data_IF_360533543842
#
_entry.id   IF_360533543842
#
_cell.length_a   1.000
_cell.length_b   1.000
_cell.length_c   1.000
_cell.angle_alpha   90.00
_cell.angle_beta   90.00
_cell.angle_gamma   90.00
#
_symmetry.space_group_name_H-M   'P 1'
#
loop_
_entity.id
_entity.type
_entity.pdbx_description
1 polymer ?
#
# COMPACT_ATOMS: atom_id res chain seq x y z
N UNK A 1 31.87 -2.53 8.71
CA UNK A 1 31.06 -2.02 7.53
C UNK A 1 30.33 -3.09 7.43
N UNK A 2 28.78 -2.49 7.35
CA UNK A 2 27.40 -3.00 7.32
C UNK A 2 27.63 -3.78 5.66
N UNK A 3 27.10 -5.22 6.10
CA UNK A 3 27.35 -6.34 5.17
C UNK A 3 26.05 -6.02 4.77
N UNK A 4 25.04 -5.36 4.00
CA UNK A 4 23.27 -5.89 3.80
C UNK A 4 23.70 -5.84 1.97
N UNK A 5 22.75 -7.03 1.82
CA UNK A 5 23.37 -7.83 0.23
C UNK A 5 22.69 -6.28 -0.62
N UNK A 6 23.54 -5.73 -1.63
CA UNK A 6 22.94 -5.02 -2.56
C UNK A 6 22.56 -5.53 -3.68
N UNK A 7 21.41 -4.96 -4.60
CA UNK A 7 21.19 -5.11 -5.52
C UNK A 7 20.94 -3.43 -6.46
N UNK A 8 21.77 -3.47 -7.49
CA UNK A 8 21.24 -2.29 -8.30
C UNK A 8 20.27 -2.88 -9.31
N UNK A 9 19.78 -1.79 -9.63
CA UNK A 9 18.73 -1.45 -10.58
C UNK A 9 18.78 -0.06 -11.32
N UNK A 10 18.55 -0.28 -13.26
CA UNK A 10 18.98 1.19 -13.83
C UNK A 10 17.68 1.01 -14.82
N UNK A 11 17.24 2.56 -14.83
CA UNK A 11 16.29 2.80 -15.72
C UNK A 11 16.35 4.22 -16.06
N UNK A 12 16.18 4.72 -16.97
CA UNK A 12 16.11 5.93 -17.34
C UNK A 12 17.57 6.91 -16.79
N UNK A 13 18.51 6.46 -17.07
CA UNK A 13 19.38 7.42 -16.40
C UNK A 13 19.64 7.31 -15.07
N UNK A 14 18.58 6.69 -14.26
CA UNK A 14 18.97 7.06 -12.79
C UNK A 14 19.13 5.34 -12.55
N UNK A 15 19.78 5.48 -11.36
CA UNK A 15 20.37 3.97 -10.10
C UNK A 15 19.63 4.18 -9.31
N UNK A 16 19.06 3.36 -8.68
CA UNK A 16 18.54 2.66 -7.94
C UNK A 16 18.76 1.43 -7.11
N UNK A 17 18.74 1.71 -5.79
CA UNK A 17 19.60 0.26 -5.10
C UNK A 17 18.53 -0.22 -4.15
N UNK A 18 18.17 -1.57 -4.19
CA UNK A 18 17.57 -2.21 -2.99
C UNK A 18 18.27 -3.20 -2.04
N UNK A 19 18.47 -2.89 -0.69
CA UNK A 19 19.78 -3.46 0.24
C UNK A 19 18.97 -4.58 0.87
N UNK A 20 18.97 -6.08 1.24
CA UNK A 20 18.32 -6.87 1.90
C UNK A 20 18.98 -6.88 3.30
N UNK A 21 18.07 -7.49 4.01
CA UNK A 21 18.55 -7.44 5.19
C UNK A 21 17.77 -7.89 6.27
N UNK A 22 17.83 -7.67 7.86
CA UNK A 22 16.97 -7.50 9.15
C UNK A 22 16.82 -6.55 9.50
N UNK A 23 15.74 -5.77 10.25
CA UNK A 23 15.23 -4.81 11.21
C UNK A 23 14.30 -5.07 12.38
N UNK A 24 14.80 -4.67 13.50
CA UNK A 24 14.38 -4.73 14.64
C UNK A 24 12.70 -4.06 14.32
N UNK A 25 11.73 -5.15 14.33
CA UNK A 25 9.77 -4.39 14.16
C UNK A 25 9.30 -3.66 14.68
N UNK A 26 10.70 -2.96 15.90
CA UNK A 26 10.18 -1.56 16.88
C UNK A 26 10.25 -0.23 16.25
N UNK A 27 11.26 -0.71 15.10
CA UNK A 27 11.37 0.45 14.31
C UNK A 27 10.95 0.67 13.35
N UNK A 28 10.13 0.18 12.86
CA UNK A 28 9.46 -0.24 11.86
C UNK A 28 7.49 1.08 11.75
N UNK A 29 7.58 1.61 11.08
CA UNK A 29 6.31 2.43 11.37
C UNK A 29 5.31 1.80 9.74
N UNK A 30 4.14 1.46 10.57
CA UNK A 30 3.27 1.20 9.36
C UNK A 30 2.63 2.68 8.79
N UNK A 31 2.20 2.69 7.79
CA UNK A 31 1.30 3.80 7.26
C UNK A 31 0.17 3.46 6.81
N UNK A 32 -0.55 2.47 6.88
CA UNK A 32 -1.53 1.90 6.54
C UNK A 32 -2.65 0.66 7.54
N UNK A 33 -3.34 0.87 7.74
CA UNK A 33 -4.43 -0.01 8.56
C UNK A 33 -4.40 -1.66 8.12
N UNK A 34 -3.90 -2.40 8.61
CA UNK A 34 -4.32 -3.71 8.44
C UNK A 34 -6.02 -4.49 8.40
N UNK A 35 -6.10 -5.88 7.16
CA UNK A 35 -7.50 -6.01 7.21
C UNK A 35 -7.32 -7.28 7.93
N UNK A 36 -8.22 -7.84 9.16
CA UNK A 36 -8.23 -8.51 10.47
C UNK A 36 -8.46 -9.89 9.73
N UNK A 37 -9.16 -9.94 8.25
CA UNK A 37 -8.78 -11.49 8.10
C UNK A 37 -7.73 -12.19 7.47
N UNK A 38 -7.04 -11.00 6.31
CA UNK A 38 -5.93 -11.01 5.68
C UNK A 38 -4.70 -11.12 6.82
N UNK A 39 -4.91 -9.99 8.12
CA UNK A 39 -3.84 -10.51 8.83
C UNK A 39 -3.79 -11.73 9.61
N UNK A 40 -4.96 -12.29 9.95
CA UNK A 40 -5.35 -13.61 10.42
C UNK A 40 -4.74 -15.52 9.49
N UNK A 41 -4.85 -15.04 8.30
CA UNK A 41 -4.53 -15.49 7.07
C UNK A 41 -3.30 -15.98 7.30
N UNK A 42 -1.99 -14.73 7.68
CA UNK A 42 -0.70 -14.72 7.56
C UNK A 42 -0.17 -15.02 9.23
N UNK A 43 -0.63 -14.70 10.10
CA UNK A 43 -0.45 -15.44 11.53
C UNK A 43 -0.61 -16.97 11.00
N UNK A 44 -1.53 -17.19 10.72
CA UNK A 44 -1.99 -19.19 10.46
C UNK A 44 -0.70 -19.58 9.52
N UNK A 45 -0.03 -18.39 8.62
CA UNK A 45 0.75 -19.04 7.78
C UNK A 45 2.12 -19.35 8.22
N UNK A 46 2.22 -18.13 9.03
CA UNK A 46 3.64 -17.84 9.64
C UNK A 46 3.75 -19.22 10.75
N UNK A 47 2.89 -19.48 11.61
CA UNK A 47 3.00 -20.62 12.32
C UNK A 47 3.45 -22.28 12.02
N UNK A 48 2.76 -22.12 10.63
CA UNK A 48 3.41 -23.00 9.74
C UNK A 48 4.35 -23.18 9.26
N UNK A 49 4.73 -21.83 8.04
CA UNK A 49 6.25 -21.98 8.11
C UNK A 49 7.28 -22.01 8.99
N UNK A 50 8.38 -22.18 8.32
CA UNK A 50 9.88 -22.51 8.80
C UNK A 50 10.47 -20.74 7.71
N UNK A 51 9.98 -19.99 7.21
CA UNK A 51 10.16 -19.33 6.77
C UNK A 51 9.76 -17.83 6.35
N UNK A 52 10.44 -16.96 6.45
CA UNK A 52 9.92 -15.72 5.47
C UNK A 52 9.86 -15.57 4.31
N UNK A 53 9.32 -15.96 3.11
CA UNK A 53 9.67 -16.07 1.65
C UNK A 53 10.07 -14.50 1.45
N UNK A 54 9.39 -13.64 1.63
CA UNK A 54 9.74 -12.11 1.04
C UNK A 54 9.67 -11.25 1.89
N UNK A 55 10.72 -10.40 1.73
CA UNK A 55 10.78 -8.97 2.74
C UNK A 55 9.77 -8.20 2.43
N UNK A 56 9.98 -7.62 3.67
CA UNK A 56 8.69 -6.54 3.45
C UNK A 56 9.88 -5.07 2.83
N UNK A 57 9.26 -4.64 2.12
CA UNK A 57 10.04 -3.39 1.59
C UNK A 57 9.69 -1.85 2.16
N UNK A 58 10.62 -1.37 2.52
CA UNK A 58 10.79 -0.15 4.28
C UNK A 58 11.67 0.50 3.42
N UNK A 59 11.04 2.24 3.79
CA UNK A 59 11.99 2.87 3.45
C UNK A 59 12.92 3.38 4.21
N UNK A 60 14.31 2.97 4.06
CA UNK A 60 15.71 2.82 4.67
C UNK A 60 15.53 3.95 5.79
N UNK A 61 15.12 5.26 5.32
CA UNK A 61 15.58 6.72 5.63
C UNK A 61 14.32 6.80 7.17
N UNK A 62 13.27 6.81 6.56
CA UNK A 62 12.24 7.34 7.64
C UNK A 62 11.37 5.47 8.33
N UNK A 63 12.13 4.62 7.55
CA UNK A 63 11.54 2.87 8.40
C UNK A 63 10.02 2.83 8.00
N UNK A 64 9.37 3.88 7.50
CA UNK A 64 8.54 3.49 7.08
C UNK A 64 7.80 2.00 6.03
N UNK A 65 7.44 1.11 6.41
CA UNK A 65 7.01 0.06 5.84
C UNK A 65 6.35 0.65 4.29
N UNK A 66 6.76 0.24 3.60
CA UNK A 66 5.83 0.75 1.77
C UNK A 66 5.06 -0.72 1.48
N UNK A 67 5.24 -1.76 1.25
CA UNK A 67 4.95 -2.98 0.96
C UNK A 67 4.89 -4.37 2.35
N UNK A 68 4.33 -4.90 2.86
CA UNK A 68 3.88 -5.19 3.33
C UNK A 68 3.44 -5.74 5.11
N UNK A 69 2.54 -4.56 5.12
CA UNK A 69 1.78 -4.44 6.13
C UNK A 69 0.92 -5.55 7.08
N UNK A 70 0.52 -6.15 6.19
CA UNK A 70 -0.08 -7.66 7.08
C UNK A 70 0.78 -8.60 7.38
N UNK A 71 2.39 -8.86 6.64
CA UNK A 71 3.48 -9.23 7.09
C UNK A 71 3.77 -9.11 8.83
N UNK A 72 4.20 -7.49 8.41
CA UNK A 72 5.13 -7.19 9.69
C UNK A 72 3.99 -7.12 10.77
N UNK A 73 2.97 -6.61 10.74
CA UNK A 73 2.00 -6.93 12.37
C UNK A 73 1.82 -8.56 12.16
N UNK A 74 1.31 -9.44 11.57
CA UNK A 74 1.90 -11.01 11.82
C UNK A 74 2.88 -11.48 12.19
N UNK A 75 3.65 -10.81 11.90
CA UNK A 75 5.01 -11.21 12.76
C UNK A 75 5.34 -10.64 14.33
N UNK A 76 4.52 -9.52 14.05
CA UNK A 76 4.43 -8.66 15.73
C UNK A 76 3.64 -9.65 16.24
N UNK A 77 2.54 -10.00 16.00
CA UNK A 77 1.53 -10.84 17.05
C UNK A 77 2.21 -11.91 17.06
N UNK A 78 2.75 -12.61 16.31
CA UNK A 78 3.63 -13.49 16.81
C UNK A 78 5.02 -13.83 17.83
N UNK A 79 5.15 -12.46 17.92
CA UNK A 79 6.37 -11.91 19.02
C UNK A 79 7.70 -12.16 18.30
N UNK A 80 7.57 -11.94 17.10
CA UNK A 80 9.25 -12.13 16.44
C UNK A 80 9.80 -10.65 16.94
N UNK A 81 11.09 -10.28 17.03
CA UNK A 81 11.62 -9.20 17.91
C UNK A 81 12.02 -8.76 16.32
N UNK A 82 12.31 -9.03 14.99
CA UNK A 82 13.01 -9.00 13.58
C UNK A 82 12.22 -9.24 12.77
N UNK A 83 12.11 -8.82 11.46
CA UNK A 83 11.99 -8.83 10.27
C UNK A 83 12.42 -8.72 9.31
N UNK A 84 12.93 -9.77 8.14
CA UNK A 84 13.54 -9.71 6.84
C UNK A 84 12.81 -8.50 6.01
N UNK A 85 13.94 -7.29 5.88
CA UNK A 85 13.67 -6.19 4.99
C UNK A 85 14.17 -5.45 3.64
N UNK A 86 13.48 -5.28 2.71
CA UNK A 86 13.83 -4.69 1.77
C UNK A 86 13.89 -3.25 1.71
N UNK A 87 15.17 -2.36 2.09
CA UNK A 87 15.01 -1.24 2.32
C UNK A 87 15.74 -0.97 0.52
N UNK A 88 14.66 0.42 0.21
CA UNK A 88 14.67 1.25 -0.63
C UNK A 88 15.11 2.34 -0.29
N UNK A 89 15.51 3.63 -1.08
CA UNK A 89 15.23 5.10 -0.93
C UNK A 89 13.79 5.34 -1.56
N UNK A 90 12.64 5.78 -0.83
CA UNK A 90 11.35 5.89 -1.01
C UNK A 90 11.35 7.38 -1.83
N UNK A 91 12.12 8.21 -1.95
CA UNK A 91 11.97 9.29 -2.68
C UNK A 91 12.70 9.31 -4.00
N UNK A 92 13.40 8.52 -3.77
CA UNK A 92 13.85 7.55 -5.52
C UNK A 92 12.65 8.21 -6.66
N UNK A 93 13.17 8.82 -7.83
CA UNK A 93 12.29 9.03 -8.90
C UNK A 93 11.55 7.90 -9.32
N UNK A 94 12.03 6.58 -9.17
CA UNK A 94 11.72 4.71 -10.25
C UNK A 94 10.73 5.25 -9.24
N UNK A 95 10.00 5.20 -7.79
CA UNK A 95 8.96 4.77 -7.19
C UNK A 95 8.46 6.27 -7.46
N UNK A 96 6.98 5.25 -7.73
CA UNK A 96 6.10 6.29 -7.74
C UNK A 96 4.71 5.86 -6.25
N UNK A 97 4.23 6.73 -6.18
CA UNK A 97 3.11 6.27 -4.99
C UNK A 97 1.51 7.34 -5.70
N UNK A 98 0.67 5.97 -6.03
CA UNK A 98 -0.27 6.49 -6.22
C UNK A 98 -1.75 6.06 -5.25
N UNK A 99 -3.21 6.31 -5.63
CA UNK A 99 -4.00 5.81 -5.29
C UNK A 99 -5.19 4.82 -5.48
N UNK A 100 -6.11 4.21 -5.21
CA UNK A 100 -6.47 3.59 -5.38
C UNK A 100 -8.09 3.84 -5.60
N UNK A 101 -8.89 3.85 -6.76
CA UNK A 101 -10.34 4.49 -7.13
C UNK A 101 -10.80 3.57 -6.36
N UNK A 102 -12.04 3.39 -6.09
CA UNK A 102 -13.29 2.67 -5.69
C UNK A 102 -14.39 2.54 -6.72
N UNK A 103 -14.92 1.56 -6.70
CA UNK A 103 -16.24 1.35 -7.83
C UNK A 103 -16.90 0.51 -7.16
N UNK A 104 -18.09 0.73 -7.44
CA UNK A 104 -19.19 0.46 -6.47
C UNK A 104 -20.19 -0.33 -7.15
N UNK A 105 -20.54 -1.58 -7.12
CA UNK A 105 -21.34 -1.87 -8.34
C UNK A 105 -22.68 -2.35 -7.97
N UNK A 106 -24.11 -1.74 -8.33
CA UNK A 106 -24.99 -2.42 -8.25
C UNK A 106 -25.60 -2.02 -6.91
N UNK A 107 -25.89 -0.43 -7.14
CA UNK A 107 -25.80 0.36 -6.08
C UNK A 107 -27.75 1.03 -6.10
N UNK A 108 -27.85 1.60 -5.16
CA UNK A 108 -29.21 2.21 -4.88
C UNK A 108 -28.75 3.77 -4.82
N UNK A 109 -28.69 4.37 -5.69
CA UNK A 109 -28.16 5.58 -5.91
C UNK A 109 -28.68 6.57 -5.29
N UNK A 110 -30.32 6.71 -5.00
CA UNK A 110 -30.81 7.56 -4.35
C UNK A 110 -30.63 7.52 -2.93
N UNK A 111 -30.32 6.36 -2.28
CA UNK A 111 -30.06 6.17 -0.97
C UNK A 111 -28.54 6.69 -0.75
N UNK A 112 -27.52 6.50 -1.84
CA UNK A 112 -26.59 7.13 -1.50
C UNK A 112 -26.11 8.79 -1.71
N UNK A 113 -26.93 9.21 -2.94
CA UNK A 113 -27.05 10.57 -2.53
C UNK A 113 -27.21 11.32 -1.18
N UNK A 114 -28.28 10.78 -0.60
CA UNK A 114 -28.78 11.15 0.81
C UNK A 114 -27.39 10.81 1.42
N UNK A 115 -27.19 9.73 1.97
CA UNK A 115 -26.01 9.40 2.37
C UNK A 115 -24.85 10.57 2.54
N UNK A 116 -24.83 10.75 1.36
CA UNK A 116 -23.21 11.35 0.79
C UNK A 116 -23.77 12.82 1.58
N UNK A 117 -24.76 13.04 1.31
CA UNK A 117 -25.48 14.75 1.84
C UNK A 117 -25.25 14.77 3.25
N UNK A 118 -25.54 13.85 3.94
CA UNK A 118 -25.75 13.19 5.95
C UNK A 118 -24.56 13.63 6.16
N UNK A 119 -23.48 13.00 5.42
CA UNK A 119 -22.09 13.04 5.72
C UNK A 119 -21.71 14.05 5.58
N UNK A 120 -21.87 15.25 4.73
CA UNK A 120 -21.39 16.53 4.43
C UNK A 120 -22.14 17.06 5.75
N UNK A 121 -23.05 16.90 6.29
CA UNK A 121 -23.74 18.27 6.82
C UNK A 121 -23.35 17.88 8.08
N UNK A 122 -23.18 16.19 8.67
CA UNK A 122 -22.33 15.79 9.92
C UNK A 122 -21.45 16.06 10.53
N UNK A 123 -19.74 16.36 9.02
CA UNK A 123 -19.30 16.58 9.25
C UNK A 123 -18.47 17.94 8.81
N UNK A 124 -19.69 18.74 8.43
CA UNK A 124 -18.91 19.83 8.00
C UNK A 124 -18.38 20.43 7.11
N UNK A 125 -18.39 19.26 5.96
CA UNK A 125 -17.69 18.92 4.69
C UNK A 125 -18.72 20.13 3.68
N UNK A 126 -17.66 20.92 2.50
CA UNK A 126 -18.16 21.46 1.64
C UNK A 126 -18.57 20.12 0.71
N UNK A 127 -19.98 20.38 0.63
CA UNK A 127 -20.74 19.60 -0.61
C UNK A 127 -20.83 20.50 -2.29
N UNK A 128 -20.12 19.81 -3.14
CA UNK A 128 -20.61 20.75 -4.29
C UNK A 128 -21.34 19.55 -5.37
N UNK A 129 -22.36 19.73 -5.97
CA UNK A 129 -22.88 19.07 -7.69
C UNK A 129 -22.64 19.58 -8.37
N UNK A 130 -22.24 18.68 -9.95
CA UNK A 130 -21.48 18.92 -10.99
C UNK A 130 -22.14 18.68 -12.05
N UNK A 131 -22.39 18.75 -13.22
CA UNK A 131 -22.88 17.50 -14.36
C UNK A 131 -21.31 17.40 -14.82
N UNK A 132 -21.35 16.07 -15.37
CA UNK A 132 -19.98 15.34 -15.83
C UNK A 132 -19.38 15.71 -16.52
N UNK A 133 -20.16 16.77 -17.84
CA UNK A 133 -19.49 17.20 -18.98
C UNK A 133 -18.78 18.83 -18.01
N UNK A 134 -19.04 19.26 -17.23
CA UNK A 134 -18.48 20.62 -16.56
C UNK A 134 -17.32 20.01 -15.87
N UNK A 135 -17.02 18.80 -15.53
CA UNK A 135 -15.86 18.04 -14.46
C UNK A 135 -14.42 17.51 -15.41
N UNK A 136 -13.29 17.37 -15.26
CA UNK A 136 -12.19 17.03 -15.38
C UNK A 136 -12.21 16.12 -15.61
N UNK A 137 -12.45 14.88 -15.93
CA UNK A 137 -12.89 13.65 -15.36
C UNK A 137 -10.82 13.01 -15.12
N UNK A 138 -9.69 13.71 -16.06
CA UNK A 138 -8.21 13.51 -15.40
C UNK A 138 -7.86 14.53 -14.47
N UNK A 139 -7.86 15.26 -14.45
CA UNK A 139 -8.07 16.31 -12.99
C UNK A 139 -8.11 15.12 -11.67
N UNK A 140 -7.50 15.27 -11.10
CA UNK A 140 -6.92 14.76 -9.55
C UNK A 140 -6.71 15.58 -9.18
N UNK A 141 -7.79 15.87 -7.57
CA UNK A 141 -8.12 16.78 -6.81
C UNK A 141 -6.76 15.85 -5.39
N UNK A 142 -6.39 17.02 -4.49
CA UNK A 142 -5.69 16.80 -3.39
C UNK A 142 -6.42 16.88 -2.32
N UNK A 143 -7.32 17.49 -2.17
CA UNK A 143 -8.49 18.81 -1.31
C UNK A 143 -9.93 17.31 -1.27
N UNK A 144 -9.95 17.12 -2.27
CA UNK A 144 -11.51 16.63 -2.42
C UNK A 144 -11.40 15.08 -2.93
N UNK A 145 -12.73 14.60 -2.11
CA UNK A 145 -13.68 13.45 -2.53
C UNK A 145 -14.18 13.55 -3.76
N UNK A 146 -14.11 13.28 -5.03
CA UNK A 146 -15.14 12.94 -5.96
C UNK A 146 -16.29 12.05 -6.26
N UNK A 147 -17.16 11.61 -6.19
CA UNK A 147 -18.21 10.23 -6.61
C UNK A 147 -18.60 10.92 -7.57
N UNK A 148 -18.71 9.94 -8.68
CA UNK A 148 -19.66 10.52 -10.08
C UNK A 148 -20.15 8.97 -10.19
N UNK A 149 -21.65 9.80 -10.44
CA UNK A 149 -22.82 9.03 -10.31
C UNK A 149 -23.57 9.02 -11.58
N UNK A 150 -23.55 8.31 -12.59
CA UNK A 150 -24.35 8.36 -14.12
C UNK A 150 -23.80 9.59 -14.35
N UNK A 151 -24.64 10.94 -14.72
CA UNK A 151 -23.84 11.96 -15.19
C UNK A 151 -23.99 12.95 -14.22
N UNK A 152 -23.56 13.02 -12.79
CA UNK A 152 -23.66 13.93 -11.75
C UNK A 152 -22.41 13.66 -11.22
N UNK A 153 -21.39 14.58 -10.96
CA UNK A 153 -20.26 14.40 -10.02
C UNK A 153 -20.64 14.78 -8.80
N UNK A 154 -19.95 14.45 -7.45
CA UNK A 154 -20.40 15.25 -6.44
C UNK A 154 -19.24 15.31 -5.90
N UNK A 155 -18.61 16.47 -5.31
CA UNK A 155 -17.47 17.22 -4.94
C UNK A 155 -17.41 17.31 -3.58
N UNK A 156 -16.53 16.53 -2.51
CA UNK A 156 -16.68 16.59 -1.10
C UNK A 156 -15.50 16.92 -0.94
N UNK A 157 -15.19 18.62 -0.49
CA UNK A 157 -14.13 19.16 -0.21
C UNK A 157 -13.91 19.13 1.67
N UNK A 158 -12.94 19.00 2.18
CA UNK A 158 -12.17 18.54 3.39
C UNK A 158 -12.29 17.77 4.21
N UNK A 159 -11.71 17.15 5.54
CA UNK A 159 -10.93 18.69 6.37
C UNK A 159 -9.58 18.15 5.53
N UNK A 160 -9.01 19.64 5.86
CA UNK A 160 -8.11 20.00 5.49
C UNK A 160 -7.11 19.20 5.48
N UNK A 161 -6.78 18.24 6.25
CA UNK A 161 -6.06 17.52 6.64
C UNK A 161 -6.24 15.70 5.70
N UNK A 162 -4.73 15.88 5.25
CA UNK A 162 -4.69 14.40 4.24
C UNK A 162 -5.46 13.07 5.47
N UNK A 163 -4.63 12.96 5.84
CA UNK A 163 -5.31 11.92 7.22
C UNK A 163 -6.73 11.79 7.18
N UNK A 164 -7.38 13.30 8.12
CA UNK A 164 -9.15 12.90 8.32
C UNK A 164 -9.70 12.94 7.05
N UNK A 165 -9.19 13.10 5.82
CA UNK A 165 -9.62 13.07 4.58
C UNK A 165 -9.96 11.33 4.15
N UNK A 166 -9.03 11.05 4.31
CA UNK A 166 -8.90 9.55 4.14
C UNK A 166 -9.84 8.67 5.38
N UNK A 167 -10.36 9.56 6.24
CA UNK A 167 -11.16 9.02 7.13
C UNK A 167 -12.37 9.05 6.77
N UNK A 168 -12.70 10.31 6.06
CA UNK A 168 -14.25 10.38 5.67
C UNK A 168 -14.11 9.60 4.06
N UNK A 169 -13.12 9.37 3.35
CA UNK A 169 -12.95 8.04 2.51
C UNK A 169 -13.64 6.78 3.08
N UNK A 170 -13.02 6.35 4.07
CA UNK A 170 -13.10 4.98 4.72
C UNK A 170 -14.34 5.59 5.25
N UNK A 171 -15.35 6.29 5.92
CA UNK A 171 -16.57 6.40 6.07
C UNK A 171 -17.56 6.40 4.59
N UNK A 172 -17.44 7.00 4.00
CA UNK A 172 -18.00 6.86 2.61
C UNK A 172 -18.07 5.27 2.28
N UNK A 173 -16.90 4.77 1.83
CA UNK A 173 -16.66 3.28 1.67
C UNK A 173 -17.59 2.54 2.01
N UNK A 174 -17.45 2.69 3.60
CA UNK A 174 -18.09 1.46 4.24
C UNK A 174 -19.77 1.61 3.98
N UNK A 175 -20.13 3.26 4.37
CA UNK A 175 -21.62 3.66 3.83
C UNK A 175 -21.87 3.18 2.51
N UNK A 176 -21.34 3.43 1.54
CA UNK A 176 -21.93 2.82 0.25
C UNK A 176 -21.40 1.39 0.09
N UNK A 177 -20.77 0.40 0.57
CA UNK A 177 -20.66 -0.65 0.34
C UNK A 177 -21.52 -1.34 0.96
N UNK A 178 -22.17 -0.65 2.08
CA UNK A 178 -23.51 -1.17 2.80
C UNK A 178 -24.68 -1.52 1.70
N UNK A 179 -24.45 -0.47 0.93
CA UNK A 179 -26.31 0.11 -0.05
C UNK A 179 -25.49 -0.45 -1.66
N UNK A 180 -24.51 -1.44 -1.89
CA UNK A 180 -23.82 -1.70 -2.87
C UNK A 180 -23.71 -3.45 -3.11
N UNK A 181 -23.75 -4.04 -4.18
CA UNK A 181 -23.78 -5.55 -3.86
C UNK A 181 -22.00 -5.77 -4.06
N UNK A 182 -21.19 -5.28 -4.63
CA UNK A 182 -19.65 -5.34 -4.36
C UNK A 182 -19.04 -4.41 -4.32
N UNK A 183 -17.81 -4.10 -4.11
CA UNK A 183 -16.44 -3.51 -4.35
C UNK A 183 -15.47 -3.45 -4.89
N UNK A 184 -14.77 -2.35 -6.04
CA UNK A 184 -13.81 -2.62 -6.50
C UNK A 184 -12.37 -1.35 -6.32
N UNK A 185 -11.03 -2.16 -6.13
CA UNK A 185 -10.31 -1.32 -5.96
C UNK A 185 -9.52 -1.33 -7.78
N UNK A 186 -9.36 -0.14 -7.69
CA UNK A 186 -8.86 0.21 -9.25
C UNK A 186 -7.88 0.94 -9.75
N UNK A 187 -6.72 1.14 -10.73
CA UNK A 187 -6.51 2.04 -10.98
C UNK A 187 -7.11 2.69 -11.77
N UNK A 188 -6.60 4.51 -11.67
CA UNK A 188 -7.69 5.20 -12.33
C UNK A 188 -8.31 4.94 -13.23
N UNK A 189 -7.54 4.85 -14.71
CA UNK A 189 -8.22 4.44 -16.11
C UNK A 189 -8.76 3.22 -16.11
N UNK A 190 -8.89 2.30 -15.45
CA UNK A 190 -10.06 0.87 -15.18
C UNK A 190 -11.13 1.48 -14.21
N UNK A 191 -10.63 2.38 -13.31
CA UNK A 191 -12.01 2.95 -12.27
C UNK A 191 -12.93 3.55 -13.43
N UNK A 192 -12.18 4.41 -14.05
CA UNK A 192 -12.86 5.65 -15.12
C UNK A 192 -13.63 4.65 -16.07
N UNK A 193 -13.50 3.71 -16.29
CA UNK A 193 -14.72 2.77 -17.41
C UNK A 193 -15.64 2.18 -17.05
N UNK A 194 -15.79 2.62 -15.37
CA UNK A 194 -16.77 1.94 -14.98
C UNK A 194 -18.22 3.11 -15.02
N UNK A 195 -18.05 3.94 -15.36
CA UNK A 195 -19.05 5.12 -14.94
C UNK A 195 -20.71 5.13 -15.81
N UNK A 196 -19.95 4.56 -16.96
CA UNK A 196 -21.29 4.25 -17.86
C UNK A 196 -22.04 2.81 -17.19
N UNK A 197 -21.75 2.04 -16.21
CA UNK A 197 -22.29 0.83 -15.69
C UNK A 197 -22.71 0.54 -14.65
N UNK A 198 -23.64 1.12 -14.05
CA UNK A 198 -24.42 1.42 -13.10
C UNK A 198 -24.12 0.88 -11.69
N UNK A 199 -22.71 2.14 -11.74
CA UNK A 199 -21.87 1.89 -10.67
C UNK A 199 -21.71 3.59 -10.25
N UNK A 200 -20.79 3.55 -8.82
CA UNK A 200 -20.71 4.85 -8.29
C UNK A 200 -19.01 4.37 -8.49
N UNK A 201 -18.10 5.72 -9.15
CA UNK A 201 -17.17 5.67 -9.03
C UNK A 201 -16.21 6.81 -8.11
N UNK A 202 -15.39 6.70 -6.86
CA UNK A 202 -15.47 7.28 -6.54
C UNK A 202 -13.44 7.59 -6.27
N UNK A 203 -13.64 8.83 -6.89
CA UNK A 203 -11.90 9.51 -7.12
C UNK A 203 -11.24 9.95 -5.38
N UNK A 204 -10.44 9.06 -5.38
CA UNK A 204 -9.82 9.44 -3.93
C UNK A 204 -8.99 10.81 -4.08
N UNK A 205 -8.09 11.40 -2.86
CA UNK A 205 -7.38 12.50 -2.67
C UNK A 205 -6.26 11.94 -3.59
N UNK A 206 -5.60 12.47 -4.34
CA UNK A 206 -3.67 12.28 -4.23
C UNK A 206 -3.01 12.32 -3.02
N UNK A 207 -2.50 11.19 -2.95
CA UNK A 207 -1.37 10.82 -2.07
C UNK A 207 0.02 11.10 -2.25
N UNK A 208 1.07 11.89 -1.58
CA UNK A 208 1.70 11.94 -1.75
C UNK A 208 3.31 11.01 -0.94
N UNK A 209 4.51 11.08 -1.34
CA UNK A 209 5.33 10.59 -0.25
C UNK A 209 5.42 11.22 0.69
N UNK A 210 5.38 12.23 0.73
CA UNK A 210 5.73 13.11 2.77
C UNK A 210 4.62 13.09 3.08
N UNK A 211 3.35 13.04 2.63
CA UNK A 211 1.73 12.38 3.13
C UNK A 211 2.17 11.08 4.20
N UNK A 212 2.18 10.45 3.25
CA UNK A 212 2.74 8.51 3.84
C UNK A 212 3.67 8.73 5.15
N UNK A 213 4.91 9.54 4.84
CA UNK A 213 5.86 9.60 6.05
C UNK A 213 5.43 9.91 7.02
N UNK A 214 4.78 11.05 6.75
CA UNK A 214 3.81 12.38 8.14
C UNK A 214 3.18 11.60 8.85
N UNK A 215 2.43 11.08 8.35
CA UNK A 215 1.21 10.10 9.01
C UNK A 215 1.56 9.29 9.62
N UNK A 216 2.36 8.17 8.97
CA UNK A 216 3.46 7.06 9.74
C UNK A 216 4.43 7.28 11.03
N UNK A 217 5.17 8.21 11.04
CA UNK A 217 5.42 9.22 11.84
C UNK A 217 4.91 9.71 12.77
N UNK A 218 3.28 10.38 13.02
CA UNK A 218 2.65 10.93 13.81
C UNK A 218 2.44 9.72 14.66
N UNK A 219 2.37 8.14 14.20
CA UNK A 219 1.90 7.33 15.41
C UNK A 219 0.20 7.03 14.64
N UNK A 220 -0.05 7.11 13.33
CA UNK A 220 -1.61 7.21 12.77
C UNK A 220 -0.92 6.51 11.35
N UNK A 221 -2.18 5.76 11.14
CA UNK A 221 -2.16 5.27 10.03
C UNK A 221 -3.34 5.10 9.24
N UNK A 222 -3.27 5.44 7.74
CA UNK A 222 -4.95 5.41 6.91
C UNK A 222 -4.77 3.90 6.60
N UNK A 223 -6.18 4.30 6.44
CA UNK A 223 -7.36 3.02 6.01
C UNK A 223 -6.72 2.44 4.62
N UNK A 224 -7.09 0.87 4.90
CA UNK A 224 -6.72 -0.12 3.77
C UNK A 224 -6.65 0.75 2.26
N UNK A 225 -5.29 0.47 1.30
CA UNK A 225 -6.04 0.71 0.37
C UNK A 225 -6.46 2.18 -0.09
N UNK A 226 -5.25 3.12 0.48
CA UNK A 226 -5.16 4.52 0.50
C UNK A 226 -4.06 4.69 -0.31
N UNK A 227 -3.12 3.75 -0.31
CA UNK A 227 -1.77 4.12 -1.10
C UNK A 227 -1.54 2.84 -2.50
N UNK A 228 -0.93 2.97 -3.42
CA UNK A 228 -0.33 1.85 -4.15
C UNK A 228 0.81 1.90 -4.68
N UNK A 229 2.07 1.59 -3.48
CA UNK A 229 3.42 2.04 -4.43
C UNK A 229 3.61 1.05 -5.40
N UNK A 230 3.99 1.94 -7.00
CA UNK A 230 4.90 1.13 -8.34
C UNK A 230 6.12 1.71 -7.34
N UNK A 231 6.72 0.19 -7.14
CA UNK A 231 8.16 0.24 -7.12
C UNK A 231 8.92 -0.34 -8.56
N UNK A 232 10.36 -0.18 -9.06
CA UNK A 232 10.85 -0.67 -10.12
C UNK A 232 10.96 -1.79 -9.88
N UNK A 233 11.61 -2.68 -9.14
CA UNK A 233 12.13 -3.89 -9.00
C UNK A 233 11.64 -4.66 -7.53
N UNK A 234 11.39 -5.94 -7.36
CA UNK A 234 11.08 -6.55 -5.90
C UNK A 234 12.28 -7.95 -5.78
N UNK A 235 12.42 -7.88 -4.48
CA UNK A 235 13.03 -9.62 -4.70
C UNK A 235 11.94 -10.21 -3.54
N UNK A 236 11.98 -11.45 -4.60
CA UNK A 236 11.26 -12.41 -4.29
C UNK A 236 11.88 -13.47 -3.35
N UNK A 237 11.36 -14.64 -2.79
CA UNK A 237 11.87 -16.05 -2.26
C UNK A 237 13.23 -15.47 -1.44
N UNK A 238 13.70 -14.54 -0.76
CA UNK A 238 14.75 -14.54 -0.12
C UNK A 238 14.98 -15.63 1.13
N UNK A 239 13.73 -16.59 1.16
CA UNK A 239 13.47 -17.55 2.34
C UNK A 239 14.15 -17.98 3.67
N UNK A 240 14.12 -16.21 4.38
CA UNK A 240 15.02 -16.34 5.85
C UNK A 240 14.37 -16.91 6.72
N UNK A 241 15.50 -17.90 7.01
CA UNK A 241 14.49 -18.61 7.92
C UNK A 241 13.76 -18.36 9.48
N UNK A 242 12.67 -18.37 10.16
CA UNK A 242 12.23 -17.69 10.92
C UNK A 242 12.93 -17.63 12.34
N UNK A 243 13.58 -18.79 12.59
CA UNK A 243 14.42 -18.96 13.89
C UNK A 243 15.20 -17.83 14.08
N UNK A 244 16.43 -17.97 12.75
CA UNK A 244 17.08 -16.42 12.81
C UNK A 244 16.40 -15.30 13.05
N UNK A 245 15.47 -14.62 12.47
CA UNK A 245 14.52 -13.57 12.97
C UNK A 245 14.11 -13.58 14.45
N UNK A 246 14.04 -14.47 15.12
CA UNK A 246 13.14 -14.87 16.59
C UNK A 246 15.08 -14.59 17.52
N UNK A 247 15.96 -14.90 17.35
CA UNK A 247 17.32 -15.08 18.15
C UNK A 247 17.41 -13.60 18.95
N UNK A 248 17.31 -13.56 20.02
CA UNK A 248 17.44 -12.60 20.86
C UNK A 248 18.72 -11.98 21.48
N UNK A 249 19.81 -13.15 21.15
CA UNK A 249 20.96 -13.47 22.17
C UNK A 249 21.79 -12.95 20.82
N UNK A 250 21.81 -12.66 19.40
CA UNK A 250 21.84 -11.99 18.50
C UNK A 250 21.94 -10.28 18.37
N UNK A 251 22.65 -10.22 17.66
CA UNK A 251 22.72 -8.76 17.12
C UNK A 251 22.16 -8.37 16.10
N UNK A 252 21.85 -6.80 15.57
CA UNK A 252 21.18 -6.84 14.43
C UNK A 252 22.15 -7.10 13.18
N UNK A 253 23.50 -6.62 13.34
CA UNK A 253 24.71 -6.82 12.45
C UNK A 253 24.98 -8.30 12.69
N UNK A 254 25.23 -9.13 13.80
CA UNK A 254 25.08 -10.61 13.14
C UNK A 254 23.98 -11.23 12.59
N UNK A 255 22.36 -11.03 12.45
CA UNK A 255 21.65 -11.18 11.86
C UNK A 255 21.47 -11.04 10.41
N UNK A 256 22.22 -10.01 10.34
CA UNK A 256 22.17 -9.07 8.62
C UNK A 256 23.34 -10.07 8.05
N UNK A 257 24.91 -10.44 8.82
CA UNK A 257 26.51 -11.60 8.36
C UNK A 257 25.20 -12.79 7.85
N UNK A 258 24.44 -13.09 8.64
CA UNK A 258 23.63 -14.71 8.58
C UNK A 258 23.13 -14.37 7.49
N UNK A 259 21.94 -13.24 7.24
CA UNK A 259 21.15 -12.93 6.11
C UNK A 259 21.97 -13.41 4.42
N UNK A 260 23.07 -11.94 4.83
CA UNK A 260 23.71 -11.69 4.04
C UNK A 260 24.56 -13.10 3.04
N UNK A 261 24.76 -14.08 3.97
CA UNK A 261 25.63 -15.49 3.60
C UNK A 261 24.65 -16.34 3.45
N UNK A 262 23.34 -16.58 3.46
CA UNK A 262 22.28 -17.20 3.00
C UNK A 262 22.21 -17.05 1.31
N UNK A 263 21.56 -15.39 1.30
CA UNK A 263 21.97 -15.00 0.13
C UNK A 263 22.42 -15.18 -0.69
N UNK A 264 24.10 -15.15 -0.63
CA UNK A 264 25.22 -15.29 -1.44
C UNK A 264 25.07 -16.58 -1.81
N UNK A 265 24.80 -17.25 -1.50
CA UNK A 265 24.29 -19.20 -1.63
C UNK A 265 23.32 -19.18 -2.91
N UNK A 266 22.54 -18.35 -2.69
CA UNK A 266 21.41 -18.39 -3.85
C UNK A 266 21.46 -18.00 -5.02
N UNK A 267 21.21 -18.76 -6.20
CA UNK A 267 21.30 -18.11 -7.44
C UNK A 267 20.14 -16.99 -7.59
N UNK A 268 20.77 -16.02 -7.90
CA UNK A 268 19.81 -14.81 -7.95
C UNK A 268 19.56 -14.76 -9.47
N UNK A 269 18.24 -14.83 -10.23
CA UNK A 269 18.09 -14.96 -11.66
C UNK A 269 16.43 -13.55 -11.51
N UNK A 270 17.03 -12.58 -12.59
CA UNK A 270 16.63 -11.73 -12.76
C UNK A 270 15.36 -11.78 -14.03
N UNK A 271 13.85 -11.71 -13.70
CA UNK A 271 12.74 -11.74 -14.58
C UNK A 271 12.37 -10.60 -15.53
N UNK A 272 11.68 -9.92 -15.92
CA UNK A 272 10.69 -9.39 -16.63
C UNK A 272 9.25 -9.62 -15.28
N UNK A 273 9.23 -8.26 -15.40
CA UNK A 273 7.93 -8.15 -14.19
C UNK A 273 6.88 -7.83 -15.52
N UNK A 274 5.53 -7.12 -14.84
CA UNK A 274 4.61 -6.93 -15.48
C UNK A 274 3.68 -8.49 -15.87
N UNK A 275 4.12 -9.35 -15.05
CA UNK A 275 3.90 -10.88 -15.06
C UNK A 275 2.56 -10.99 -13.58
N UNK A 276 1.85 -12.43 -14.00
CA UNK A 276 1.54 -13.01 -13.16
C UNK A 276 2.35 -14.28 -12.33
N UNK A 277 2.41 -14.15 -10.83
CA UNK A 277 3.07 -15.61 -10.41
C UNK A 277 1.86 -15.90 -9.34
N UNK A 278 1.89 -15.69 -8.47
CA UNK A 278 0.39 -15.84 -7.39
C UNK A 278 -0.62 -14.89 -7.39
N UNK A 279 0.09 -13.24 -7.81
CA UNK A 279 -1.07 -12.22 -8.04
C UNK A 279 0.15 -11.40 -9.05
N UNK A 280 -0.66 -10.14 -9.68
CA UNK A 280 0.05 -9.78 -10.40
C UNK A 280 1.27 -8.47 -10.08
N UNK A 281 2.30 -8.71 -10.23
CA UNK A 281 3.12 -7.89 -9.69
C UNK A 281 3.97 -6.30 -11.25
N UNK A 282 3.01 -5.64 -10.66
CA UNK A 282 3.46 -3.96 -11.35
C UNK A 282 4.91 -3.84 -11.43
N UNK A 283 5.67 -4.16 -10.89
CA UNK A 283 7.15 -4.06 -11.21
C UNK A 283 7.91 -4.52 -12.65
N UNK A 284 9.02 -3.39 -12.51
CA UNK A 284 9.84 -3.83 -14.18
C UNK A 284 10.41 -5.15 -13.90
N UNK A 285 11.06 -5.68 -13.22
CA UNK A 285 11.96 -6.56 -12.92
C UNK A 285 11.54 -7.12 -11.59
N UNK A 286 11.64 -8.24 -11.46
CA UNK A 286 11.68 -9.39 -9.71
C UNK A 286 12.96 -9.99 -9.87
N UNK A 287 13.48 -9.83 -8.74
CA UNK A 287 14.66 -10.72 -8.67
C UNK A 287 14.28 -11.69 -7.79
N UNK A 288 14.40 -13.10 -8.21
CA UNK A 288 14.06 -14.60 -7.39
C UNK A 288 15.24 -14.90 -7.25
N UNK A 289 15.50 -15.33 -5.81
CA UNK A 289 16.44 -15.75 -5.18
C UNK A 289 16.03 -17.64 -5.13
N UNK A 290 16.68 -18.55 -5.84
CA UNK A 290 16.75 -19.87 -6.13
C UNK A 290 17.46 -20.35 -4.77
#
# INVERSE_FOLDING_TARGET
>A
MFLVYTLYYSAGGEIFSIKIGAEDLSRLYLHEETVPHALQKLVKAFKKSKFQYHPIIVDEKSKVILDGMHRASAMKELGYPRVAVCFVDYFSKLIEVKNWYRVFIGVDFSRVINAIKDICRNYGLIFEEKRIGEYNLREQSTDSIDLIVRDKVFIIKGPQNKYNLYRIVSYLDNKIKSLSNSIKYLPEKEALSYISKDSVVEKTPIITKKDVIEVALSGKVFPPKTTRHIIPVRPLFINIPLNILKRKDLNLNEVNDIINKILLQKKLVKIRGKIYLDRFYEENHLYLFI
#
